data_IF_512961502133
#
_entry.id   IF_512961502133
#
_cell.length_a   1.000
_cell.length_b   1.000
_cell.length_c   1.000
_cell.angle_alpha   90.00
_cell.angle_beta   90.00
_cell.angle_gamma   90.00
#
_symmetry.space_group_name_H-M   'P 1'
#
loop_
_entity.id
_entity.type
_entity.pdbx_description
1 polymer ?
#
# COMPACT_ATOMS: atom_id res chain seq x y z
N UNK A 1 24.45 9.96 14.69
CA UNK A 1 24.26 10.64 13.03
C UNK A 1 23.29 9.31 12.89
N UNK A 2 22.05 9.08 12.63
CA UNK A 2 20.59 8.37 12.17
C UNK A 2 20.99 7.82 10.81
N UNK A 3 20.44 7.07 10.51
CA UNK A 3 19.78 6.55 8.92
C UNK A 3 18.74 7.09 8.71
N UNK A 4 19.27 8.07 7.69
CA UNK A 4 17.78 8.43 6.89
C UNK A 4 16.71 7.24 6.23
N UNK A 5 15.75 7.32 6.07
CA UNK A 5 15.01 5.81 5.01
C UNK A 5 14.07 6.87 4.34
N UNK A 6 14.12 7.00 3.07
CA UNK A 6 12.92 7.71 1.92
C UNK A 6 12.38 6.99 1.55
N UNK A 7 10.85 7.03 1.81
CA UNK A 7 10.03 5.99 1.25
C UNK A 7 9.20 6.32 0.01
N UNK A 8 8.74 5.40 -1.10
CA UNK A 8 8.05 6.08 -1.89
C UNK A 8 7.29 4.55 -2.43
N UNK A 9 6.29 5.29 -2.78
CA UNK A 9 5.07 4.05 -2.93
C UNK A 9 3.74 3.98 -1.88
N UNK A 10 3.92 2.61 -1.64
CA UNK A 10 2.63 2.10 -0.72
C UNK A 10 3.27 1.97 0.70
N UNK A 11 1.79 1.52 1.54
CA UNK A 11 1.29 1.36 2.48
C UNK A 11 2.55 0.11 3.19
N UNK A 12 3.07 -0.95 2.22
CA UNK A 12 3.74 -1.61 2.99
C UNK A 12 5.45 -1.44 2.63
N UNK A 13 5.73 -0.12 2.06
CA UNK A 13 6.89 0.16 1.83
C UNK A 13 7.27 1.38 3.36
N UNK A 14 6.10 1.51 3.70
CA UNK A 14 6.26 2.25 4.88
C UNK A 14 6.26 1.21 5.91
N UNK A 15 5.64 0.23 6.27
CA UNK A 15 5.88 -0.64 6.90
C UNK A 15 7.41 -1.05 6.81
N UNK A 16 8.06 -1.52 6.05
CA UNK A 16 9.52 -2.07 5.24
C UNK A 16 10.55 -1.30 5.83
N UNK A 17 10.02 0.36 5.36
CA UNK A 17 11.35 1.46 5.87
C UNK A 17 11.41 1.52 7.89
N UNK A 18 10.37 1.29 8.25
CA UNK A 18 10.66 1.19 9.34
C UNK A 18 11.66 -0.16 10.20
N UNK A 19 11.33 -1.08 9.31
CA UNK A 19 12.28 -2.08 9.30
C UNK A 19 13.86 -1.68 8.82
N UNK A 20 13.83 -1.56 7.37
CA UNK A 20 15.32 -0.82 7.67
C UNK A 20 15.95 0.35 8.26
N UNK A 21 15.01 0.72 8.90
CA UNK A 21 16.08 2.11 9.86
C UNK A 21 16.34 1.23 11.04
N UNK A 22 15.40 0.41 11.91
CA UNK A 22 16.48 -0.36 12.72
C UNK A 22 17.36 -1.25 12.02
N UNK A 23 16.79 -1.96 11.38
CA UNK A 23 18.52 -3.22 10.90
C UNK A 23 19.86 -2.35 10.30
N UNK A 24 19.29 -0.87 9.74
CA UNK A 24 20.47 -0.27 9.01
C UNK A 24 21.10 0.31 10.43
N UNK A 25 20.50 0.60 11.36
CA UNK A 25 20.78 1.33 12.68
C UNK A 25 21.62 0.58 13.19
N UNK A 26 21.03 -0.77 13.73
CA UNK A 26 21.58 -1.87 14.11
C UNK A 26 22.78 -2.84 13.62
N UNK A 27 22.95 -2.54 12.59
CA UNK A 27 23.96 -2.72 11.83
C UNK A 27 25.57 -1.43 11.66
N UNK A 28 25.16 -0.15 12.10
CA UNK A 28 25.79 1.39 12.55
C UNK A 28 26.13 1.28 11.08
N UNK A 29 25.32 1.97 9.77
CA UNK A 29 25.10 2.03 8.98
C UNK A 29 25.31 3.79 9.81
N UNK A 30 26.22 5.01 9.44
CA UNK A 30 26.25 6.45 9.42
C UNK A 30 26.23 7.45 8.26
N UNK A 31 25.68 8.13 8.23
CA UNK A 31 25.94 8.95 7.29
C UNK A 31 25.21 8.38 6.00
N UNK A 32 24.20 7.95 5.68
CA UNK A 32 23.44 7.31 4.89
C UNK A 32 21.96 7.54 4.86
N UNK A 33 21.72 7.63 3.69
CA UNK A 33 19.90 7.54 3.46
C UNK A 33 19.75 6.32 2.42
N UNK A 34 18.96 5.64 2.64
CA UNK A 34 18.22 4.18 1.77
C UNK A 34 16.94 4.74 1.67
N UNK A 35 17.01 4.86 0.63
CA UNK A 35 15.67 5.24 -0.54
C UNK A 35 14.88 3.59 -1.15
N UNK A 36 13.80 3.46 -0.14
CA UNK A 36 13.28 2.60 -0.42
C UNK A 36 12.14 2.78 -1.64
N UNK A 37 12.21 2.41 -2.70
CA UNK A 37 11.77 2.73 -4.32
C UNK A 37 10.66 1.92 -4.40
N UNK A 38 9.65 2.48 -5.42
CA UNK A 38 8.74 2.08 -5.94
C UNK A 38 8.26 1.66 -7.36
N UNK A 39 8.14 0.70 -7.82
CA UNK A 39 8.27 0.04 -9.29
C UNK A 39 6.58 0.03 -10.04
N UNK A 40 5.90 0.93 -8.85
CA UNK A 40 4.39 0.64 -9.72
C UNK A 40 4.29 1.67 -10.73
N UNK A 41 4.34 2.57 -10.59
CA UNK A 41 4.46 3.72 -11.76
C UNK A 41 6.28 3.96 -12.26
N UNK A 42 5.92 4.59 -14.02
CA UNK A 42 7.29 5.08 -14.33
C UNK A 42 7.55 6.32 -13.77
N UNK A 43 6.37 7.25 -12.74
CA UNK A 43 7.05 8.91 -12.13
C UNK A 43 7.49 8.42 -10.94
N UNK A 44 6.63 7.52 -10.19
CA UNK A 44 7.36 6.74 -8.93
C UNK A 44 9.39 6.74 -9.13
N UNK A 45 9.52 5.85 -9.78
CA UNK A 45 10.86 5.57 -10.10
C UNK A 45 11.82 6.68 -10.75
N UNK A 46 11.19 7.78 -11.48
CA UNK A 46 11.56 8.71 -11.76
C UNK A 46 12.08 9.86 -10.44
N UNK A 47 10.90 9.89 -9.86
CA UNK A 47 11.00 10.85 -8.66
C UNK A 47 11.85 9.95 -7.30
N UNK A 48 11.82 8.83 -7.23
CA UNK A 48 12.87 8.82 -6.92
C UNK A 48 14.65 8.60 -6.88
N UNK A 49 14.81 9.09 -8.35
CA UNK A 49 16.29 8.56 -8.90
C UNK A 49 16.73 10.20 -9.01
N UNK A 50 15.32 11.51 -9.23
CA UNK A 50 15.53 12.55 -9.08
C UNK A 50 15.85 12.99 -7.17
N UNK A 51 15.32 12.35 -6.36
CA UNK A 51 15.88 12.68 -4.91
C UNK A 51 17.34 11.89 -4.53
N UNK A 52 17.55 11.16 -5.36
CA UNK A 52 19.15 10.63 -4.90
C UNK A 52 20.10 11.82 -5.46
N UNK A 53 19.33 12.31 -6.88
CA UNK A 53 20.84 13.28 -7.73
C UNK A 53 20.78 14.81 -6.27
N UNK A 54 19.57 15.14 -6.04
CA UNK A 54 19.15 16.37 -5.46
C UNK A 54 20.21 15.85 -3.93
N UNK A 55 20.00 14.92 -3.16
CA UNK A 55 20.29 14.60 -1.95
C UNK A 55 21.93 14.26 -2.07
N UNK A 56 22.57 14.15 -3.32
CA UNK A 56 24.03 13.86 -3.48
C UNK A 56 24.45 14.94 -4.15
N UNK A 57 24.03 16.14 -4.67
CA UNK A 57 24.19 16.98 -4.86
C UNK A 57 24.22 18.67 -3.42
N UNK A 58 23.11 17.98 -2.63
CA UNK A 58 23.30 19.13 -1.01
C UNK A 58 24.49 18.30 -0.44
N UNK A 59 24.54 16.97 -0.59
CA UNK A 59 25.59 16.98 0.71
C UNK A 59 26.23 15.21 -0.18
N UNK A 60 27.57 15.86 -0.46
CA UNK A 60 27.94 14.80 -1.02
C UNK A 60 28.83 13.45 -0.73
N UNK A 61 28.67 14.15 0.12
CA UNK A 61 29.82 12.99 1.34
C UNK A 61 28.62 11.79 2.12
N UNK A 62 27.07 12.15 1.89
CA UNK A 62 26.49 10.78 2.11
C UNK A 62 26.39 9.96 1.34
N UNK A 63 26.06 8.32 2.08
CA UNK A 63 26.35 7.48 1.34
C UNK A 63 24.65 7.06 0.90
N UNK A 64 24.46 6.81 -0.17
CA UNK A 64 23.46 6.19 -1.08
C UNK A 64 22.63 4.60 -1.22
N UNK A 65 21.93 4.28 0.17
CA UNK A 65 21.74 2.57 -0.41
C UNK A 65 20.18 2.95 -1.18
N UNK A 66 19.99 2.14 -2.23
CA UNK A 66 18.86 1.88 -3.05
C UNK A 66 17.82 0.79 -2.41
N UNK A 67 16.73 0.66 -2.49
CA UNK A 67 16.35 -1.19 -2.14
C UNK A 67 14.61 -0.52 -2.33
N UNK A 68 14.08 -1.83 -2.31
CA UNK A 68 13.12 -1.60 -2.96
C UNK A 68 12.05 -2.22 -4.37
N UNK A 69 11.00 -2.23 -4.68
CA UNK A 69 10.56 -2.55 -5.57
C UNK A 69 11.15 -2.53 -7.48
N UNK A 70 11.43 -1.37 -7.37
CA UNK A 70 12.18 -0.23 -8.73
C UNK A 70 13.91 -1.33 -8.21
N UNK A 71 14.44 -1.07 -7.27
CA UNK A 71 16.05 -1.90 -7.20
C UNK A 71 15.89 -3.04 -7.75
N UNK A 72 15.24 -4.15 -7.15
CA UNK A 72 14.76 -5.81 -6.92
C UNK A 72 14.32 -5.66 -9.01
N UNK A 73 13.56 -4.85 -9.62
CA UNK A 73 13.05 -5.21 -10.94
C UNK A 73 14.08 -4.30 -12.12
N UNK A 74 15.26 -3.69 -11.70
CA UNK A 74 16.07 -2.37 -11.94
C UNK A 74 17.15 -2.35 -11.47
N UNK A 75 18.07 -3.40 -11.26
CA UNK A 75 19.31 -3.34 -10.02
C UNK A 75 19.96 -2.28 -10.88
N UNK A 76 20.31 -2.86 -11.91
CA UNK A 76 21.43 -1.91 -12.87
C UNK A 76 21.61 -0.71 -13.00
N UNK A 77 20.19 -0.43 -13.37
CA UNK A 77 19.85 1.63 -14.05
C UNK A 77 20.13 2.35 -12.43
N UNK A 78 20.07 1.81 -10.90
CA UNK A 78 20.29 2.47 -10.01
C UNK A 78 22.03 1.93 -9.83
N UNK A 79 22.87 0.73 -9.97
CA UNK A 79 24.34 0.81 -9.69
C UNK A 79 24.63 1.80 -10.76
N UNK A 80 24.31 1.70 -11.97
CA UNK A 80 24.69 2.79 -12.88
C UNK A 80 24.83 4.46 -12.53
N UNK A 81 24.02 4.84 -11.50
CA UNK A 81 24.25 6.59 -11.11
C UNK A 81 25.03 5.91 -10.49
N UNK A 82 26.37 7.24 -10.37
CA UNK A 82 27.17 7.57 -9.98
C UNK A 82 26.86 8.13 -8.46
N UNK A 83 25.65 8.62 -7.94
CA UNK A 83 25.43 9.01 -6.77
C UNK A 83 25.11 7.55 -6.35
N UNK A 84 24.89 6.13 -6.55
CA UNK A 84 24.13 5.19 -5.46
C UNK A 84 25.74 4.60 -5.39
N UNK A 85 25.95 4.16 -4.10
CA UNK A 85 26.83 3.51 -3.70
C UNK A 85 26.57 1.86 -3.65
N UNK A 86 25.20 1.60 -2.73
CA UNK A 86 24.77 0.06 -3.28
C UNK A 86 23.31 0.21 -3.27
N UNK A 87 23.14 -1.46 -4.19
CA UNK A 87 21.99 -1.61 -4.44
C UNK A 87 21.79 -2.75 -3.27
N UNK A 88 20.54 -2.81 -2.71
CA UNK A 88 20.03 -3.88 -1.82
C UNK A 88 18.63 -4.20 -2.32
N UNK A 89 18.46 -5.54 -2.31
CA UNK A 89 17.23 -6.24 -2.65
C UNK A 89 15.71 -6.50 -1.95
N UNK A 90 14.94 -6.66 -2.55
CA UNK A 90 13.54 -7.11 -1.65
C UNK A 90 13.17 -7.37 -0.82
N UNK A 91 13.79 -8.47 -0.33
CA UNK A 91 13.97 -9.89 0.59
C UNK A 91 15.40 -9.26 1.56
N UNK A 92 16.54 -9.11 0.71
CA UNK A 92 17.81 -8.90 1.70
C UNK A 92 17.16 -7.49 2.64
N UNK A 93 16.66 -6.65 2.07
CA UNK A 93 16.06 -5.09 3.32
C UNK A 93 16.14 -5.52 4.39
N UNK A 94 15.14 -6.71 4.42
CA UNK A 94 14.25 -7.06 5.69
C UNK A 94 15.53 -7.79 6.34
N UNK A 95 16.77 -8.11 6.41
CA UNK A 95 17.18 -9.24 6.70
C UNK A 95 18.93 -8.24 7.59
N UNK A 96 18.86 -8.34 8.49
CA UNK A 96 20.52 -7.87 9.26
C UNK A 96 21.57 -8.15 8.29
N UNK A 97 21.51 -9.38 8.25
CA UNK A 97 23.02 -9.65 7.64
C UNK A 97 22.84 -8.47 6.15
N UNK A 98 22.42 -8.38 5.66
CA UNK A 98 22.22 -7.45 4.28
C UNK A 98 22.81 -5.76 4.81
N UNK A 99 22.59 -5.46 5.88
CA UNK A 99 22.40 -4.47 6.29
C UNK A 99 24.04 -4.65 6.60
N UNK A 100 24.62 -5.39 7.66
CA UNK A 100 26.12 -5.52 8.40
C UNK A 100 27.13 -5.33 6.93
N UNK A 101 26.88 -6.32 5.65
CA UNK A 101 27.32 -6.38 4.64
C UNK A 101 27.80 -5.26 3.64
N UNK A 102 26.31 -4.28 3.79
CA UNK A 102 25.99 -3.29 2.96
C UNK A 102 27.07 -1.87 3.74
N UNK A 103 26.78 -2.07 5.31
CA UNK A 103 27.93 -1.18 6.12
C UNK A 103 29.88 -2.01 5.82
N UNK A 104 29.96 -3.33 5.83
CA UNK A 104 31.18 -3.56 5.47
C UNK A 104 31.70 -3.48 3.76
N UNK A 105 30.84 -3.45 2.86
CA UNK A 105 31.37 -2.52 1.23
C UNK A 105 31.17 -1.29 1.47
N UNK A 106 30.38 -0.62 2.19
CA UNK A 106 30.60 0.84 2.05
C UNK A 106 31.83 1.44 2.84
N UNK A 107 31.96 0.74 3.89
CA UNK A 107 33.51 1.34 4.87
C UNK A 107 34.97 0.96 4.23
N UNK A 108 34.85 -0.59 3.08
CA UNK A 108 36.28 -0.71 2.32
C UNK A 108 36.64 0.21 1.62
N UNK A 109 36.30 1.45 0.90
CA UNK A 109 36.59 2.56 0.47
C UNK A 109 37.19 2.12 -1.12
N UNK A 110 37.01 1.01 -1.28
CA UNK A 110 37.69 0.28 -2.75
C UNK A 110 36.87 0.84 -3.70
N UNK A 111 36.73 1.31 -4.98
CA UNK A 111 35.86 1.55 -6.36
C UNK A 111 35.30 0.56 -6.89
N UNK A 112 33.98 0.15 -6.19
CA UNK A 112 33.26 -0.96 -6.04
C UNK A 112 32.95 -0.77 -7.82
N UNK A 113 32.79 -1.35 -8.92
CA UNK A 113 32.90 -1.33 -9.93
C UNK A 113 30.99 -1.59 -9.67
N UNK A 114 30.01 -1.35 -10.64
CA UNK A 114 28.98 -1.20 -10.54
C UNK A 114 28.08 -2.99 -10.79
N UNK A 115 28.45 -3.96 -11.01
CA UNK A 115 28.30 -5.10 -10.14
C UNK A 115 28.51 -5.38 -9.19
N UNK A 116 29.40 -5.04 -8.59
CA UNK A 116 29.87 -5.24 -6.96
C UNK A 116 28.65 -4.40 -6.32
N UNK A 117 28.27 -3.23 -6.78
CA UNK A 117 27.36 -2.36 -6.35
C UNK A 117 25.93 -3.02 -5.87
N UNK A 118 25.62 -3.88 -6.75
CA UNK A 118 24.60 -4.96 -7.04
C UNK A 118 24.52 -6.00 -5.86
N UNK A 119 23.86 -6.23 -4.60
CA UNK A 119 23.00 -7.13 -3.82
C UNK A 119 21.42 -7.74 -3.85
N UNK A 120 21.47 -7.87 -4.68
CA UNK A 120 19.90 -8.44 -5.76
C UNK A 120 20.13 -10.15 -5.64
N UNK A 121 19.35 -10.63 -4.96
CA UNK A 121 18.99 -12.04 -4.86
C UNK A 121 17.41 -12.11 -6.36
N UNK A 122 17.59 -14.07 -6.73
CA UNK A 122 16.40 -13.92 -6.79
C UNK A 122 15.26 -13.93 -6.19
N UNK A 123 14.40 -12.93 -6.56
CA UNK A 123 13.08 -12.92 -5.63
C UNK A 123 11.79 -13.91 -5.97
N UNK A 124 11.86 -14.85 -6.99
CA UNK A 124 11.27 -15.57 -6.91
C UNK A 124 11.61 -16.95 -6.16
N UNK A 125 13.09 -17.14 -5.93
CA UNK A 125 13.40 -18.46 -5.22
C UNK A 125 13.33 -18.31 -3.50
N UNK A 126 12.25 -16.96 -3.38
CA UNK A 126 12.20 -16.67 -1.49
C UNK A 126 10.72 -17.53 -1.65
N UNK A 127 11.12 -18.40 -0.37
CA UNK A 127 9.32 -19.11 0.04
C UNK A 127 9.18 -19.06 1.25
N UNK A 128 9.91 -18.28 2.30
CA UNK A 128 9.58 -17.88 3.36
C UNK A 128 9.31 -16.26 3.68
N UNK A 129 8.76 -15.94 4.68
CA UNK A 129 8.76 -14.13 5.42
C UNK A 129 9.20 -14.56 6.36
N UNK A 130 10.44 -13.78 6.72
CA UNK A 130 10.81 -13.47 8.26
C UNK A 130 9.25 -12.59 9.10
N UNK A 131 8.87 -13.43 9.81
CA UNK A 131 8.04 -12.16 11.13
C UNK A 131 9.45 -11.31 11.53
N UNK A 132 8.94 -9.89 11.10
CA UNK A 132 9.18 -8.95 11.90
C UNK A 132 8.64 -8.27 12.91
N UNK A 133 8.85 -8.73 14.32
CA UNK A 133 8.67 -8.07 15.61
C UNK A 133 9.10 -6.49 15.73
N UNK A 134 8.16 -5.61 14.72
CA UNK A 134 8.95 -4.47 14.92
C UNK A 134 8.42 -3.42 16.64
N UNK A 135 9.23 -3.74 17.33
CA UNK A 135 9.45 -2.56 18.55
C UNK A 135 8.66 -1.32 18.69
N UNK A 136 8.20 -1.55 17.92
CA UNK A 136 7.37 0.03 17.46
C UNK A 136 7.60 1.14 16.24
N UNK A 137 6.92 1.60 15.82
CA UNK A 137 7.35 2.95 14.53
C UNK A 137 7.43 3.71 15.83
N UNK A 138 7.87 4.79 15.06
CA UNK A 138 8.05 6.07 15.49
C UNK A 138 7.83 6.80 16.47
N UNK A 139 8.19 6.63 17.89
CA UNK A 139 6.88 7.00 19.15
C UNK A 139 6.19 8.09 18.33
N UNK A 140 4.91 8.55 18.51
CA UNK A 140 3.65 9.12 18.55
C UNK A 140 2.94 8.94 16.91
N UNK A 141 3.05 7.62 16.15
CA UNK A 141 2.15 7.55 15.08
C UNK A 141 1.17 7.21 15.49
N UNK A 142 -0.32 7.56 15.47
CA UNK A 142 -1.35 7.20 15.85
C UNK A 142 -1.98 5.98 15.17
N UNK A 143 -1.74 5.61 14.08
CA UNK A 143 -2.05 4.85 12.93
C UNK A 143 -0.62 4.15 12.53
N UNK A 144 -0.62 2.93 12.78
CA UNK A 144 0.50 1.77 12.25
C UNK A 144 0.21 0.76 11.42
N UNK A 145 0.95 0.78 10.20
CA UNK A 145 0.33 -0.69 9.36
C UNK A 145 1.50 -1.75 9.38
N UNK A 146 1.04 -3.04 9.95
CA UNK A 146 1.07 -4.33 10.31
C UNK A 146 1.49 -5.36 8.57
N UNK A 147 2.26 -5.81 8.38
CA UNK A 147 2.73 -6.58 7.08
C UNK A 147 1.83 -7.87 7.39
N UNK A 148 0.74 -8.43 6.49
CA UNK A 148 0.28 -9.96 6.61
C UNK A 148 0.52 -10.86 5.69
N UNK A 149 1.06 -9.99 4.79
CA UNK A 149 1.43 -10.88 3.53
C UNK A 149 1.92 -10.00 2.33
N UNK A 150 3.10 -11.09 1.54
CA UNK A 150 3.35 -10.03 0.69
C UNK A 150 3.72 -11.40 -0.56
N UNK A 151 4.41 -10.47 -1.57
CA UNK A 151 4.57 -10.78 -2.95
C UNK A 151 2.62 -11.38 -3.32
N UNK A 152 2.98 -12.15 -4.90
CA UNK A 152 1.64 -12.35 -5.19
C UNK A 152 1.85 -13.33 -6.59
N UNK A 153 0.83 -14.33 -6.28
CA UNK A 153 0.49 -15.70 -7.40
C UNK A 153 -0.24 -15.06 -8.66
N UNK A 154 -0.63 -14.10 -8.46
CA UNK A 154 -1.21 -13.38 -9.63
C UNK A 154 -0.54 -13.10 -10.55
N UNK A 155 -1.18 -12.72 -12.07
CA UNK A 155 0.03 -12.86 -13.24
C UNK A 155 -1.04 -11.69 -14.41
N UNK A 156 -1.68 -10.78 -13.46
CA UNK A 156 -2.45 -9.87 -14.55
C UNK A 156 -1.14 -9.29 -15.28
N UNK A 157 -1.79 -8.90 -16.78
CA UNK A 157 -0.93 -8.61 -17.85
C UNK A 157 0.24 -7.39 -17.24
N UNK A 158 -0.69 -6.14 -16.57
CA UNK A 158 0.16 -5.14 -16.73
C UNK A 158 0.84 -4.64 -15.30
N UNK A 159 1.02 -5.76 -14.90
CA UNK A 159 1.72 -5.87 -12.67
C UNK A 159 3.08 -6.55 -12.96
N UNK A 160 3.67 -5.13 -12.22
CA UNK A 160 5.54 -5.51 -12.54
C UNK A 160 5.75 -6.19 -10.80
N UNK A 161 4.36 -6.52 -10.04
CA UNK A 161 5.14 -6.57 -8.38
C UNK A 161 5.49 -7.65 -8.39
N UNK A 162 4.96 -9.03 -9.10
CA UNK A 162 5.92 -10.25 -8.84
C UNK A 162 7.00 -10.33 -8.81
N UNK A 163 7.67 -9.84 -9.92
CA UNK A 163 9.24 -9.91 -10.39
C UNK A 163 9.50 -8.63 -9.51
N UNK A 164 8.95 -7.67 -8.55
CA UNK A 164 10.17 -7.15 -7.43
C UNK A 164 9.64 -8.04 -6.13
N UNK A 165 8.49 -8.51 -5.92
CA UNK A 165 8.14 -8.80 -4.66
C UNK A 165 8.39 -10.36 -4.56
N UNK A 166 8.20 -11.40 -5.88
CA UNK A 166 7.94 -12.73 -5.82
C UNK A 166 6.77 -12.92 -5.37
N UNK A 167 6.96 -14.77 -5.48
CA UNK A 167 5.20 -15.48 -4.96
C UNK A 167 4.63 -14.78 -3.45
N UNK A 168 3.60 -15.04 -3.33
CA UNK A 168 2.68 -14.64 -2.03
C UNK A 168 3.16 -15.89 -1.09
N UNK A 169 3.68 -14.78 -0.03
CA UNK A 169 4.39 -15.51 1.51
C UNK A 169 2.93 -14.52 2.35
N UNK A 170 2.52 -15.66 3.48
CA UNK A 170 1.72 -14.80 4.57
C UNK A 170 2.67 -14.95 5.78
N UNK A 171 2.24 -14.02 6.37
CA UNK A 171 3.08 -14.36 8.33
C UNK A 171 2.34 -15.02 8.83
N UNK A 172 2.96 -16.21 9.77
CA UNK A 172 1.93 -16.72 10.36
C UNK A 172 1.46 -16.09 11.72
N UNK A 173 -0.03 -16.83 11.55
CA UNK A 173 -1.17 -16.20 12.42
C UNK A 173 -0.71 -15.78 13.57
N UNK A 174 -0.17 -16.44 14.35
CA UNK A 174 0.42 -16.36 15.83
C UNK A 174 1.25 -14.87 16.01
N UNK A 175 2.32 -14.85 15.13
CA UNK A 175 3.05 -13.64 14.99
C UNK A 175 2.68 -12.31 14.14
N UNK A 176 1.39 -12.46 13.76
CA UNK A 176 0.60 -10.95 13.77
C UNK A 176 -0.26 -10.40 14.82
N UNK A 177 -0.73 -11.79 15.51
CA UNK A 177 -1.51 -11.29 16.83
C UNK A 177 -0.27 -10.88 17.75
N UNK A 178 0.81 -11.49 17.51
CA UNK A 178 1.61 -10.76 19.00
C UNK A 178 2.22 -9.57 18.35
N UNK A 179 2.52 -9.36 17.02
CA UNK A 179 2.43 -8.08 16.88
C UNK A 179 1.63 -7.04 16.84
N UNK A 180 0.32 -7.26 16.73
CA UNK A 180 -0.77 -6.34 17.06
C UNK A 180 -0.76 -5.66 18.68
N UNK A 181 -0.77 -6.83 18.95
CA UNK A 181 -0.68 -6.98 20.69
C UNK A 181 0.19 -5.68 21.36
N UNK A 182 1.41 -5.83 20.37
CA UNK A 182 2.99 -5.36 20.76
C UNK A 182 2.65 -4.01 20.74
N UNK A 183 1.94 -3.50 19.46
CA UNK A 183 1.75 -2.63 19.22
C UNK A 183 0.55 -1.27 19.72
N UNK A 184 -0.32 -2.08 20.06
CA UNK A 184 -1.59 -1.59 21.08
C UNK A 184 -1.23 -1.23 23.19
N UNK A 185 -0.27 -2.32 22.85
CA UNK A 185 -0.10 -2.20 24.03
C UNK A 185 1.07 -0.90 24.36
N UNK A 186 1.44 -0.26 23.04
CA UNK A 186 2.54 0.93 23.36
C UNK A 186 1.77 1.80 22.77
N UNK A 187 0.81 2.17 22.72
CA UNK A 187 -0.71 3.20 22.74
C UNK A 187 -0.69 3.48 21.13
N UNK A 188 -0.65 2.79 19.65
CA UNK A 188 -1.69 2.74 18.76
C UNK A 188 -3.00 3.00 18.44
N UNK A 189 -3.71 3.87 18.18
CA UNK A 189 -5.07 3.59 18.32
C UNK A 189 -5.78 2.90 17.02
N UNK A 190 -5.11 2.48 16.41
CA UNK A 190 -5.39 2.33 15.16
C UNK A 190 -4.39 1.49 14.14
N UNK A 191 -4.51 -0.19 13.71
CA UNK A 191 -3.80 -1.03 13.08
C UNK A 191 -4.32 -1.09 11.73
N UNK A 192 -3.84 -1.21 10.87
CA UNK A 192 -3.68 -1.71 9.33
C UNK A 192 -3.30 -2.81 9.19
N UNK A 193 -4.12 -3.80 8.39
CA UNK A 193 -3.44 -5.20 7.84
C UNK A 193 -3.06 -4.72 6.47
N UNK A 194 -1.88 -4.57 6.11
CA UNK A 194 -1.72 -4.49 5.24
C UNK A 194 -0.73 -5.68 4.19
N UNK A 195 -0.80 -5.57 2.66
CA UNK A 195 -0.57 -6.83 1.93
C UNK A 195 -0.38 -6.06 0.29
N UNK A 196 0.15 -7.24 -0.13
CA UNK A 196 0.33 -6.83 -1.78
C UNK A 196 -1.05 -7.58 -2.22
N UNK A 197 -1.29 -8.61 -1.85
CA UNK A 197 -2.57 -9.47 -2.25
C UNK A 197 -3.05 -10.23 -1.02
N UNK A 198 -3.57 -9.29 -0.41
CA UNK A 198 -4.36 -9.57 1.17
C UNK A 198 -5.50 -11.24 0.93
N UNK A 199 -5.95 -10.97 0.35
CA UNK A 199 -7.45 -12.12 0.41
C UNK A 199 -6.87 -13.03 -0.15
N UNK A 200 -5.33 -13.90 -0.52
CA UNK A 200 -4.67 -14.62 -0.52
C UNK A 200 -3.84 -14.77 0.64
N UNK A 201 -3.98 -14.84 1.89
CA UNK A 201 -3.45 -14.57 2.67
C UNK A 201 -3.20 -16.05 3.12
N UNK A 202 -2.67 -17.06 3.85
CA UNK A 202 -2.59 -17.84 4.54
C UNK A 202 -2.34 -19.30 3.62
N UNK A 203 -2.40 -18.94 1.73
CA UNK A 203 -2.90 -20.26 0.82
C UNK A 203 -1.17 -21.22 1.20
N UNK A 204 -0.38 -20.41 1.70
CA UNK A 204 1.16 -20.91 2.02
C UNK A 204 1.51 -21.40 3.16
N UNK A 205 0.10 -21.10 4.42
CA UNK A 205 0.47 -21.08 5.81
C UNK A 205 0.06 -23.07 5.83
N UNK A 206 0.41 -23.86 7.09
CA UNK A 206 -0.41 -25.05 7.37
C UNK A 206 -2.10 -24.78 7.85
N UNK A 207 -2.93 -25.04 7.08
CA UNK A 207 -3.79 -25.14 7.44
C UNK A 207 -4.66 -24.28 7.16
N UNK A 208 -4.08 -23.28 5.61
CA UNK A 208 -4.23 -22.53 4.88
C UNK A 208 -5.60 -21.73 5.41
N UNK A 209 -5.23 -21.18 6.59
CA UNK A 209 -6.16 -19.84 7.32
C UNK A 209 -6.07 -19.09 6.26
N UNK A 210 -7.34 -18.15 6.47
CA UNK A 210 -8.41 -16.84 5.12
C UNK A 210 -7.88 -15.83 6.12
N UNK A 211 -8.27 -14.56 5.58
CA UNK A 211 -7.85 -13.32 6.00
C UNK A 211 -8.77 -12.96 6.80
N UNK A 212 -10.06 -13.37 6.88
CA UNK A 212 -11.13 -13.54 8.25
C UNK A 212 -10.74 -14.10 9.25
N UNK A 213 -10.31 -15.37 9.22
CA UNK A 213 -10.03 -16.02 10.34
C UNK A 213 -9.12 -15.34 10.61
N UNK A 214 -8.22 -14.62 9.82
CA UNK A 214 -6.76 -13.84 10.87
C UNK A 214 -7.16 -12.55 11.78
N UNK A 215 -8.78 -12.15 10.91
CA UNK A 215 -9.07 -10.71 11.46
C UNK A 215 -9.80 -11.56 12.87
N UNK A 216 -10.63 -12.10 12.73
CA UNK A 216 -11.36 -12.91 13.78
C UNK A 216 -10.55 -13.09 15.02
N UNK A 217 -9.27 -14.10 14.69
CA UNK A 217 -8.38 -13.81 15.79
C UNK A 217 -7.16 -12.69 16.26
N UNK A 218 -7.20 -11.72 15.83
CA UNK A 218 -6.86 -10.50 15.96
C UNK A 218 -7.57 -9.96 17.44
N UNK A 219 -9.07 -9.63 16.84
CA UNK A 219 -9.84 -8.90 17.68
C UNK A 219 -10.29 -9.86 18.79
N UNK A 220 -10.05 -10.96 18.51
CA UNK A 220 -10.64 -12.06 20.19
C UNK A 220 -9.00 -12.20 20.95
N UNK A 221 -8.19 -12.00 20.50
CA UNK A 221 -6.80 -12.17 21.27
C UNK A 221 -6.27 -10.66 21.61
N UNK A 222 -6.74 -9.29 21.13
CA UNK A 222 -6.05 -8.30 21.08
C UNK A 222 -7.43 -7.40 21.57
N UNK A 223 -8.69 -7.48 22.91
CA UNK A 223 -9.34 -7.02 23.20
C UNK A 223 -9.00 -5.19 22.91
N UNK A 224 -8.20 -5.19 23.65
CA UNK A 224 -7.78 -3.58 23.97
C UNK A 224 -7.70 -2.73 22.25
N UNK A 225 -7.54 -3.46 21.31
CA UNK A 225 -7.49 -2.86 19.91
C UNK A 225 -8.90 -2.19 19.68
N UNK A 226 -8.99 -0.47 19.12
CA UNK A 226 -9.72 0.35 19.23
C UNK A 226 -9.89 0.00 17.85
N UNK A 227 -9.30 0.19 16.75
CA UNK A 227 -9.29 -0.17 15.17
C UNK A 227 -8.61 -0.60 14.73
N UNK A 228 -9.54 -1.45 14.24
CA UNK A 228 -8.58 -2.34 12.51
C UNK A 228 -9.75 -1.99 11.34
N UNK A 229 -8.30 -1.73 10.74
CA UNK A 229 -8.41 -1.53 9.29
C UNK A 229 -7.97 -2.89 7.83
N UNK A 230 -8.73 -2.97 7.05
CA UNK A 230 -7.70 -3.78 5.82
C UNK A 230 -7.69 -2.37 5.11
N UNK A 231 -6.34 -2.77 4.36
CA UNK A 231 -5.24 -2.04 3.55
C UNK A 231 -6.51 -1.85 2.39
N UNK A 232 -6.28 -3.01 1.12
CA UNK A 232 -6.97 -3.48 -0.26
C UNK A 232 -6.89 -4.86 0.19
N UNK A 233 -7.90 -4.81 -0.53
CA UNK A 233 -8.60 -6.52 -1.08
C UNK A 233 -9.18 -6.78 -2.16
N UNK A 234 -9.38 -8.10 -3.15
CA UNK A 234 -9.60 -8.81 -4.54
C UNK A 234 -11.21 -9.04 -3.60
N UNK A 235 -11.97 -8.52 -4.22
CA UNK A 235 -13.48 -8.68 -4.06
C UNK A 235 -13.95 -9.87 -4.23
N UNK A 236 -13.72 -10.59 -5.41
CA UNK A 236 -13.97 -11.90 -5.74
C UNK A 236 -13.71 -13.15 -4.90
N UNK A 237 -12.44 -12.49 -3.78
CA UNK A 237 -11.95 -14.11 -3.25
C UNK A 237 -12.21 -13.50 -1.60
N UNK A 238 -12.67 -12.68 -0.95
CA UNK A 238 -13.50 -12.24 0.32
C UNK A 238 -14.01 -13.89 0.83
N UNK A 239 -13.40 -14.61 1.92
CA UNK A 239 -13.70 -15.51 2.33
C UNK A 239 -15.10 -15.05 3.37
N UNK A 240 -15.96 -15.83 4.08
CA UNK A 240 -16.86 -15.81 4.30
C UNK A 240 -16.71 -15.29 5.96
N UNK A 241 -15.74 -15.57 6.78
CA UNK A 241 -15.61 -15.16 8.09
C UNK A 241 -15.23 -13.60 7.70
N UNK A 242 -14.36 -13.02 6.77
CA UNK A 242 -14.35 -11.59 6.56
C UNK A 242 -15.72 -10.99 6.48
N UNK A 243 -16.45 -11.38 5.56
CA UNK A 243 -18.13 -10.55 5.28
C UNK A 243 -18.62 -11.00 6.97
N UNK A 244 -18.85 -12.24 7.69
CA UNK A 244 -18.97 -12.11 8.83
C UNK A 244 -18.37 -10.77 10.12
N UNK A 245 -16.91 -10.91 10.21
CA UNK A 245 -16.40 -9.42 10.63
C UNK A 245 -17.33 -8.29 9.95
N UNK A 246 -17.24 -8.09 8.92
CA UNK A 246 -17.65 -7.23 7.91
C UNK A 246 -19.04 -6.98 9.07
N UNK A 247 -19.69 -7.62 8.85
CA UNK A 247 -20.89 -7.08 9.07
C UNK A 247 -21.32 -6.79 11.26
N UNK A 248 -20.24 -7.64 11.62
CA UNK A 248 -20.29 -7.87 13.40
C UNK A 248 -19.89 -6.95 14.08
N UNK A 249 -18.55 -6.84 13.82
CA UNK A 249 -17.27 -6.11 14.39
C UNK A 249 -17.11 -4.62 14.43
N UNK A 250 -17.59 -4.08 15.41
CA UNK A 250 -17.72 -2.66 15.26
C UNK A 250 -15.93 -1.99 15.56
N UNK A 251 -14.95 -2.35 16.01
CA UNK A 251 -13.82 -2.83 16.11
C UNK A 251 -12.76 -2.70 14.84
N UNK A 252 -14.00 -2.90 13.42
CA UNK A 252 -13.18 -2.91 11.96
C UNK A 252 -13.82 -2.57 11.73
N UNK A 253 -13.04 -1.26 11.18
CA UNK A 253 -13.67 -0.20 10.62
C UNK A 253 -14.14 0.24 8.91
N UNK A 254 -15.77 1.00 9.10
CA UNK A 254 -16.55 0.46 7.81
C UNK A 254 -15.64 1.00 7.12
N UNK A 255 -14.78 0.48 6.39
CA UNK A 255 -14.42 0.86 4.88
C UNK A 255 -13.33 0.03 4.49
N UNK A 256 -13.77 -0.52 3.04
CA UNK A 256 -13.12 -1.25 2.66
C UNK A 256 -12.58 -0.74 0.92
N UNK A 257 -11.23 -1.03 0.76
CA UNK A 257 -10.56 -0.29 -0.88
C UNK A 257 -10.58 -1.69 -1.54
N UNK A 258 -11.18 -1.76 -2.93
CA UNK A 258 -11.03 -2.85 -4.13
C UNK A 258 -10.34 -2.71 -4.93
N UNK A 259 -9.22 -3.70 -5.14
CA UNK A 259 -8.77 -3.69 -6.49
C UNK A 259 -9.38 -3.84 -7.82
N UNK A 260 -9.91 -3.19 -8.62
CA UNK A 260 -10.76 -3.49 -9.17
C UNK A 260 -10.69 -3.19 -10.97
N UNK A 261 -9.42 -2.28 -10.99
CA UNK A 261 -8.55 -1.71 -11.68
C UNK A 261 -9.55 -1.63 -13.50
N UNK A 262 -10.59 -2.00 -13.78
CA UNK A 262 -11.89 -1.65 -14.39
C UNK A 262 -12.82 -1.65 -14.52
N UNK A 263 -13.76 -1.22 -15.31
CA UNK A 263 -15.22 -1.34 -15.19
C UNK A 263 -15.72 -1.96 -16.44
N UNK A 264 -15.09 -2.43 -17.12
CA UNK A 264 -15.38 -3.84 -18.63
C UNK A 264 -14.52 -4.39 -18.82
N UNK A 265 -15.59 -6.20 -19.01
CA UNK A 265 -15.30 -7.22 -18.49
C UNK A 265 -14.08 -7.55 -19.93
N UNK A 266 -14.18 -6.88 -20.98
CA UNK A 266 -13.09 -7.09 -21.86
C UNK A 266 -11.75 -6.65 -21.39
N UNK A 267 -11.64 -5.51 -20.59
CA UNK A 267 -10.60 -5.20 -20.33
C UNK A 267 -10.06 -5.28 -19.51
N UNK A 268 -10.94 -6.15 -18.51
CA UNK A 268 -10.70 -6.93 -16.69
C UNK A 268 -9.93 -8.77 -17.79
N UNK A 269 -10.74 -8.81 -18.61
CA UNK A 269 -9.94 -10.38 -19.40
C UNK A 269 -8.75 -10.25 -19.79
N UNK A 270 -8.14 -9.02 -20.51
CA UNK A 270 -7.52 -8.53 -21.32
C UNK A 270 -6.32 -8.29 -19.98
N UNK A 271 -6.80 -8.05 -18.84
CA UNK A 271 -5.75 -7.90 -17.46
C UNK A 271 -5.49 -9.10 -16.77
N UNK A 272 -6.56 -10.24 -17.49
CA UNK A 272 -6.17 -11.57 -16.69
C UNK A 272 -6.56 -11.48 -14.68
N UNK A 273 -7.58 -10.36 -15.16
CA UNK A 273 -8.28 -10.47 -13.39
C UNK A 273 -9.38 -11.82 -13.51
N UNK A 274 -10.02 -11.87 -12.39
CA UNK A 274 -10.60 -12.77 -12.14
C UNK A 274 -12.35 -12.48 -11.66
N UNK A 275 -12.18 -11.26 -12.05
CA UNK A 275 -14.07 -10.53 -11.34
C UNK A 275 -14.64 -10.05 -12.76
N UNK A 276 -15.38 -10.11 -13.26
CA UNK A 276 -16.23 -9.25 -14.22
C UNK A 276 -16.97 -7.85 -13.55
N UNK A 277 -17.09 -7.56 -14.00
CA UNK A 277 -18.10 -5.98 -13.85
C UNK A 277 -19.29 -6.27 -12.84
N UNK A 278 -19.97 -7.11 -13.20
CA UNK A 278 -21.30 -7.41 -12.07
C UNK A 278 -20.65 -7.96 -11.03
N UNK A 279 -19.94 -8.76 -10.79
CA UNK A 279 -19.30 -9.77 -9.53
C UNK A 279 -19.08 -8.05 -8.32
N UNK A 280 -18.27 -7.07 -9.22
CA UNK A 280 -17.69 -5.89 -8.27
C UNK A 280 -19.31 -5.37 -8.31
N UNK A 281 -20.49 -4.68 -8.46
CA UNK A 281 -21.12 -4.35 -7.95
C UNK A 281 -22.50 -4.97 -7.48
N UNK A 282 -22.07 -6.47 -7.23
CA UNK A 282 -22.67 -7.58 -6.50
C UNK A 282 -22.34 -7.42 -5.39
N UNK A 283 -21.13 -7.72 -5.08
CA UNK A 283 -19.99 -7.19 -4.01
C UNK A 283 -20.22 -5.89 -3.39
N UNK A 284 -20.45 -4.83 -3.82
CA UNK A 284 -20.26 -3.70 -3.34
C UNK A 284 -21.66 -3.33 -2.48
N UNK A 285 -23.11 -4.38 -3.54
CA UNK A 285 -24.38 -4.27 -3.02
C UNK A 285 -24.71 -5.02 -1.42
N UNK A 286 -23.64 -5.98 -1.72
CA UNK A 286 -23.63 -7.02 -0.78
C UNK A 286 -23.09 -6.58 0.80
N UNK A 287 -22.32 -5.53 0.92
CA UNK A 287 -21.18 -5.44 1.82
C UNK A 287 -21.94 -3.94 2.56
N UNK A 288 -22.67 -3.55 2.19
CA UNK A 288 -23.81 -2.41 1.67
C UNK A 288 -25.01 -3.06 2.78
N UNK A 289 -25.60 -4.13 2.36
CA UNK A 289 -26.71 -4.90 3.04
C UNK A 289 -26.03 -5.31 4.58
N UNK A 290 -25.20 -5.70 4.53
CA UNK A 290 -24.66 -6.38 5.90
C UNK A 290 -23.95 -5.10 6.66
N UNK A 291 -23.68 -3.82 6.11
CA UNK A 291 -23.09 -2.59 7.22
C UNK A 291 -23.15 -1.38 6.01
N UNK A 292 -24.41 -1.14 6.40
CA UNK A 292 -25.17 0.07 5.51
C UNK A 292 -24.35 1.61 5.44
N UNK A 293 -22.97 1.47 6.05
CA UNK A 293 -22.56 2.78 6.00
C UNK A 293 -21.61 3.07 5.66
N UNK A 294 -21.07 1.93 5.43
CA UNK A 294 -19.41 1.43 4.89
C UNK A 294 -19.42 2.18 3.63
N UNK A 295 -18.15 2.48 3.48
CA UNK A 295 -17.63 3.41 2.88
C UNK A 295 -16.39 2.62 1.65
N UNK A 296 -16.90 2.66 0.39
CA UNK A 296 -16.33 1.86 -0.26
C UNK A 296 -14.60 2.55 -1.49
N UNK A 297 -13.96 2.27 -1.39
CA UNK A 297 -12.70 2.97 -2.46
C UNK A 297 -12.62 2.00 -3.29
N UNK A 298 -12.32 1.92 -4.53
CA UNK A 298 -11.38 1.74 -5.83
C UNK A 298 -9.91 2.03 -6.39
N UNK A 299 -9.34 0.86 -6.97
CA UNK A 299 -8.02 1.43 -8.17
C UNK A 299 -8.81 1.42 -9.20
N UNK A 300 -8.47 2.05 -10.26
CA UNK A 300 -8.96 1.86 -11.22
C UNK A 300 -7.91 2.60 -11.93
N UNK A 301 -7.64 1.66 -13.67
CA UNK A 301 -6.31 2.30 -14.31
C UNK A 301 -7.60 3.07 -15.87
N UNK A 302 -6.54 3.96 -16.02
CA UNK A 302 -7.02 4.79 -17.52
C UNK A 302 -6.57 4.56 -18.51
N UNK A 303 -6.50 3.92 -19.26
CA UNK A 303 -6.07 4.00 -20.81
C UNK A 303 -5.36 2.70 -20.38
N UNK A 304 -6.11 1.53 -20.46
CA UNK A 304 -5.21 0.30 -20.15
C UNK A 304 -4.95 -0.10 -22.02
N UNK A 305 -4.05 -0.62 -22.32
CA UNK A 305 -3.73 -0.87 -24.03
C UNK A 305 -4.76 -1.43 -24.55
N UNK A 306 -5.40 -0.91 -25.60
CA UNK A 306 -6.30 -1.29 -26.57
C UNK A 306 -7.95 -1.05 -25.76
N UNK A 307 -8.09 0.25 -24.72
CA UNK A 307 -9.45 0.83 -24.41
C UNK A 307 -9.69 1.24 -25.24
N UNK A 308 -10.81 1.30 -25.40
CA UNK A 308 -11.86 2.27 -26.53
C UNK A 308 -12.23 3.48 -25.48
N UNK A 309 -13.28 4.24 -26.05
CA UNK A 309 -13.56 5.64 -25.57
C UNK A 309 -15.12 4.67 -24.49
N UNK A 310 -16.18 3.38 -25.00
CA UNK A 310 -17.33 2.97 -24.70
C UNK A 310 -16.75 2.10 -23.02
N UNK A 311 -15.61 1.37 -23.33
CA UNK A 311 -14.95 0.53 -22.56
C UNK A 311 -14.70 1.57 -21.44
N UNK A 312 -13.88 2.84 -21.39
CA UNK A 312 -13.56 4.02 -20.39
C UNK A 312 -14.78 4.19 -20.35
N UNK A 313 -15.78 4.49 -20.60
CA UNK A 313 -17.03 5.10 -19.74
C UNK A 313 -17.55 3.88 -19.27
N UNK A 314 -17.57 2.77 -19.28
CA UNK A 314 -18.03 1.53 -18.44
C UNK A 314 -17.51 2.01 -17.09
N UNK A 315 -15.91 1.94 -17.13
CA UNK A 315 -14.96 2.08 -15.84
C UNK A 315 -15.75 3.10 -15.51
N UNK A 316 -15.60 4.25 -15.82
CA UNK A 316 -16.51 5.68 -15.44
C UNK A 316 -17.93 5.18 -14.23
N UNK A 317 -18.75 4.97 -15.09
CA UNK A 317 -20.18 4.58 -14.59
C UNK A 317 -19.65 3.55 -13.36
N UNK A 318 -19.17 2.91 -13.38
CA UNK A 318 -18.75 1.52 -12.21
C UNK A 318 -18.64 2.91 -10.72
N UNK A 319 -17.79 4.13 -10.89
CA UNK A 319 -18.08 4.50 -9.62
C UNK A 319 -19.44 5.15 -9.18
N UNK A 320 -20.09 5.32 -9.81
CA UNK A 320 -21.76 5.60 -9.35
C UNK A 320 -22.46 4.08 -9.18
N UNK A 321 -22.33 3.04 -9.90
CA UNK A 321 -22.88 1.82 -9.41
C UNK A 321 -22.32 1.43 -8.35
N UNK A 322 -21.25 1.00 -8.60
CA UNK A 322 -20.60 0.77 -6.81
C UNK A 322 -20.42 1.60 -5.65
N UNK A 323 -20.91 3.03 -6.16
CA UNK A 323 -21.16 4.47 -5.23
C UNK A 323 -19.72 4.01 -4.28
N UNK A 324 -18.63 4.25 -5.43
CA UNK A 324 -17.68 4.75 -4.50
C UNK A 324 -17.34 5.85 -3.58
N UNK A 325 -16.74 6.26 -2.44
CA UNK A 325 -16.57 7.04 -1.64
C UNK A 325 -15.10 7.80 -2.37
N UNK A 326 -14.31 6.85 -2.21
CA UNK A 326 -12.75 7.13 -2.57
C UNK A 326 -12.45 6.07 -4.09
N UNK A 327 -11.43 7.33 -4.58
CA UNK A 327 -11.27 6.38 -6.10
C UNK A 327 -9.66 6.91 -6.77
N UNK A 328 -8.40 5.88 -6.43
CA UNK A 328 -7.22 5.66 -6.57
C UNK A 328 -6.93 5.49 -8.21
N UNK A 329 -7.17 7.01 -8.88
CA UNK A 329 -6.83 6.70 -10.68
C UNK A 329 -5.80 6.24 -11.34
N UNK A 330 -5.30 5.58 -11.71
CA UNK A 330 -3.74 5.33 -12.40
C UNK A 330 -3.87 5.49 -13.46
N UNK A 331 -3.00 6.35 -13.94
CA UNK A 331 -2.62 6.63 -15.61
C UNK A 331 -2.11 4.98 -15.87
N UNK A 332 -2.60 4.22 -17.26
CA UNK A 332 -1.57 2.65 -17.23
C UNK A 332 -0.48 3.43 -17.72
N UNK A 333 0.28 3.09 -17.05
CA UNK A 333 2.04 3.07 -17.12
C UNK A 333 2.50 1.43 -17.66
N UNK A 334 3.64 1.94 -18.97
CA UNK A 334 4.17 0.58 -19.60
C UNK A 334 4.96 0.61 -18.80
N UNK A 335 5.08 -1.05 -18.70
CA UNK A 335 5.85 -1.61 -17.31
C UNK A 335 7.14 -2.31 -18.63
N UNK A 336 8.41 -2.56 -19.00
CA UNK A 336 9.45 -3.59 -19.37
C UNK A 336 9.06 -4.84 -19.35
N UNK A 337 9.13 -5.45 -19.78
CA UNK A 337 8.47 -7.51 -19.55
C UNK A 337 7.68 -7.54 -19.27
N UNK A 338 6.23 -6.84 -19.10
CA UNK A 338 5.44 -7.34 -19.01
C UNK A 338 3.85 -7.47 -20.08
N UNK A 339 3.34 -8.66 -20.49
CA UNK A 339 2.51 -8.28 -21.37
C UNK A 339 1.78 -7.33 -22.44
N UNK A 340 1.14 -6.91 -21.07
CA UNK A 340 0.69 -5.56 -21.45
C UNK A 340 1.24 -4.58 -22.87
N UNK A 341 2.69 -4.96 -22.08
CA UNK A 341 3.21 -3.58 -22.73
C UNK A 341 3.87 -4.06 -23.95
N UNK A 342 3.45 -4.94 -24.89
CA UNK A 342 3.79 -5.31 -25.86
C UNK A 342 2.00 -5.36 -26.67
N UNK A 343 0.68 -4.88 -25.98
CA UNK A 343 -0.56 -4.76 -26.62
C UNK A 343 -0.32 -3.18 -27.40
N UNK A 344 -0.79 -3.15 -28.36
CA UNK A 344 -1.64 -1.90 -29.10
C UNK A 344 -1.33 -0.86 -27.65
N UNK A 345 -1.32 0.17 -27.96
CA UNK A 345 -0.97 1.33 -26.96
C UNK A 345 -2.27 2.38 -27.01
N UNK A 346 -2.89 2.80 -25.80
CA UNK A 346 -3.53 3.69 -25.95
C UNK A 346 -2.60 5.17 -26.03
N UNK A 347 -3.22 6.47 -26.98
CA UNK A 347 -2.20 7.29 -27.02
C UNK A 347 -2.03 8.14 -25.26
N UNK A 348 -1.05 8.62 -25.44
CA UNK A 348 -0.55 9.34 -23.75
C UNK A 348 -1.73 10.51 -23.79
N UNK A 349 -2.11 11.21 -24.72
CA UNK A 349 -3.06 11.89 -24.79
C UNK A 349 -4.42 12.23 -24.44
N UNK A 350 -4.55 10.82 -24.70
CA UNK A 350 -6.09 9.94 -24.45
C UNK A 350 -6.13 9.48 -23.10
N UNK A 351 -4.73 8.74 -22.68
CA UNK A 351 -4.54 8.24 -21.24
C UNK A 351 -4.96 9.62 -20.42
N UNK A 352 -4.08 10.96 -20.27
CA UNK A 352 -4.18 11.61 -19.51
C UNK A 352 -5.98 12.57 -19.28
N UNK A 353 -6.23 12.27 -20.50
CA UNK A 353 -8.03 12.81 -20.47
C UNK A 353 -8.85 11.88 -19.74
N UNK A 354 -7.89 10.65 -19.92
CA UNK A 354 -9.38 9.72 -19.21
C UNK A 354 -8.67 9.86 -18.06
N UNK A 355 -7.66 9.51 -17.50
CA UNK A 355 -7.53 9.91 -16.17
C UNK A 355 -8.06 11.38 -15.53
N UNK A 356 -7.98 12.43 -15.90
CA UNK A 356 -8.77 13.58 -15.79
C UNK A 356 -10.14 13.40 -15.17
N UNK A 357 -11.25 13.13 -16.25
CA UNK A 357 -12.16 12.92 -16.50
C UNK A 357 -12.62 11.73 -15.52
N UNK A 358 -11.71 10.46 -14.99
CA UNK A 358 -12.19 9.58 -13.81
C UNK A 358 -11.84 10.01 -12.54
N UNK A 359 -10.69 11.15 -12.42
CA UNK A 359 -10.41 11.72 -11.16
C UNK A 359 -11.68 12.58 -10.71
N UNK A 360 -12.20 13.57 -11.82
CA UNK A 360 -13.26 14.25 -11.44
C UNK A 360 -14.88 13.78 -10.90
N UNK A 361 -14.87 12.10 -11.53
CA UNK A 361 -15.89 11.56 -10.95
C UNK A 361 -15.57 10.97 -9.76
N UNK A 362 -14.12 10.93 -9.03
CA UNK A 362 -14.16 10.49 -7.84
C UNK A 362 -14.08 11.43 -6.83
N UNK A 363 -14.00 12.49 -7.54
CA UNK A 363 -13.82 14.36 -6.76
C UNK A 363 -15.37 14.59 -6.43
N UNK A 364 -16.55 13.99 -7.41
CA UNK A 364 -17.85 14.30 -7.44
C UNK A 364 -18.75 13.80 -6.50
N UNK A 365 -17.78 12.13 -6.05
CA UNK A 365 -18.43 11.24 -5.13
C UNK A 365 -17.79 11.21 -4.19
N UNK A 366 -16.37 11.79 -3.95
CA UNK A 366 -16.25 12.01 -2.54
C UNK A 366 -16.61 13.09 -1.52
N UNK A 367 -17.12 14.24 -2.79
CA UNK A 367 -17.85 15.92 -2.80
C UNK A 367 -19.66 14.91 -2.02
N UNK A 368 -20.21 14.17 -2.36
CA UNK A 368 -20.97 13.58 -2.00
C UNK A 368 -21.50 13.25 -1.06
N UNK A 369 -20.23 12.14 -0.59
CA UNK A 369 -20.16 11.77 0.74
C UNK A 369 -19.75 12.57 1.54
N UNK A 370 -19.11 13.91 1.42
CA UNK A 370 -18.79 14.51 2.41
C UNK A 370 -19.72 15.35 3.07
N UNK A 371 -20.44 15.45 2.09
CA UNK A 371 -22.39 16.41 2.15
C UNK A 371 -22.89 15.43 3.12
N UNK A 372 -23.04 14.39 2.87
CA UNK A 372 -24.01 13.55 3.40
C UNK A 372 -23.60 13.56 5.13
N UNK A 373 -22.38 13.93 5.36
CA UNK A 373 -22.23 13.54 7.00
C UNK A 373 -22.05 14.64 7.97
N UNK A 374 -22.65 16.12 7.24
CA UNK A 374 -22.82 17.03 8.30
C UNK A 374 -24.22 16.50 8.99
N UNK A 375 -23.75 17.18 10.20
CA UNK A 375 -24.82 17.01 11.77
C UNK A 375 -24.41 15.44 11.99
N UNK A 376 -23.61 14.47 11.40
CA UNK A 376 -23.47 13.22 12.25
C UNK A 376 -22.41 13.36 13.29
N UNK A 377 -22.29 12.65 14.06
CA UNK A 377 -21.07 12.41 15.11
C UNK A 377 -20.49 11.32 14.72
N UNK A 378 -19.46 11.73 14.53
CA UNK A 378 -18.42 10.57 14.40
C UNK A 378 -17.08 10.83 15.04
N UNK A 379 -16.61 9.10 15.34
CA UNK A 379 -15.19 8.76 15.86
C UNK A 379 -13.90 9.03 15.02
N UNK A 380 -13.53 10.53 15.10
CA UNK A 380 -12.13 10.71 14.44
C UNK A 380 -10.89 10.50 15.34
N UNK A 381 -10.30 9.44 14.60
CA UNK A 381 -8.97 9.77 15.30
C UNK A 381 -7.86 10.36 14.39
N UNK A 382 -7.73 11.23 15.61
CA UNK A 382 -6.69 12.59 15.30
C UNK A 382 -4.69 11.46 15.11
N UNK A 383 -4.82 12.23 13.75
CA UNK A 383 -3.42 12.05 12.90
C UNK A 383 -2.29 12.79 13.28
N UNK A 384 -2.89 14.40 13.36
CA UNK A 384 -1.90 15.64 14.10
C UNK A 384 -2.92 16.77 14.37
N UNK A 385 -1.92 17.67 14.84
CA UNK A 385 -2.61 19.30 14.96
C UNK A 385 -3.81 19.21 14.15
N UNK A 386 -3.64 19.08 13.16
CA UNK A 386 -4.57 19.54 11.94
C UNK A 386 -5.05 18.73 11.74
N UNK A 387 -4.88 17.90 11.82
CA UNK A 387 -5.86 16.52 10.62
C UNK A 387 -6.02 15.39 11.43
N UNK A 388 -7.75 14.48 10.96
CA UNK A 388 -8.06 13.34 11.92
C UNK A 388 -8.76 12.56 10.79
N UNK A 389 -9.14 11.39 11.20
CA UNK A 389 -9.65 10.62 10.28
C UNK A 389 -11.19 10.11 11.09
N UNK A 390 -12.43 9.97 10.46
CA UNK A 390 -13.40 9.09 10.72
C UNK A 390 -13.23 7.76 10.88
N UNK A 391 -13.95 6.53 11.45
CA UNK A 391 -13.85 5.40 10.92
C UNK A 391 -14.28 4.96 9.85
N UNK A 392 -14.71 5.61 8.87
CA UNK A 392 -14.86 5.81 7.37
C UNK A 392 -13.83 6.01 6.40
N UNK A 393 -12.80 6.62 6.91
CA UNK A 393 -11.72 7.08 6.44
C UNK A 393 -11.80 8.40 6.17
N UNK A 394 -12.68 8.63 6.23
CA UNK A 394 -13.16 10.64 5.77
C UNK A 394 -11.91 11.56 6.18
N UNK A 395 -11.26 12.31 5.65
CA UNK A 395 -10.72 13.36 6.11
C UNK A 395 -11.03 14.41 6.93
N UNK A 396 -10.64 14.73 8.54
CA UNK A 396 -11.20 15.78 9.07
C UNK A 396 -10.37 17.09 9.00
N UNK A 397 -10.63 18.25 9.16
CA UNK A 397 -9.66 18.88 9.42
C UNK A 397 -9.89 19.12 10.86
N UNK A 398 -9.00 19.43 11.67
CA UNK A 398 -8.53 19.29 13.70
C UNK A 398 -7.74 20.48 13.62
N UNK A 399 -7.65 21.17 14.96
CA UNK A 399 -7.42 22.33 15.73
C UNK A 399 -7.38 21.91 17.09
N UNK A 400 -5.75 21.93 17.28
CA UNK A 400 -5.42 21.92 18.71
C UNK A 400 -5.73 20.25 20.01
N UNK A 401 -6.07 19.21 18.79
CA UNK A 401 -6.28 18.03 19.62
C UNK A 401 -4.74 17.20 19.36
N UNK A 402 -4.63 16.40 20.65
CA UNK A 402 -3.76 15.55 20.69
C UNK A 402 -3.91 14.44 19.96
N UNK A 403 -2.67 14.03 18.93
CA UNK A 403 -2.66 13.12 18.16
C UNK A 403 -2.84 11.73 19.12
N UNK A 404 -3.29 10.71 18.17
CA UNK A 404 -3.58 9.44 19.04
C UNK A 404 -4.74 9.22 19.57
N UNK A 405 -5.72 10.44 19.93
CA UNK A 405 -6.70 10.33 20.53
C UNK A 405 -7.47 9.87 19.33
N UNK A 406 -9.02 8.89 19.80
CA UNK A 406 -10.20 8.76 19.12
C UNK A 406 -11.34 9.92 19.82
N UNK A 407 -11.63 10.24 19.59
CA UNK A 407 -12.83 11.11 20.05
C UNK A 407 -14.12 11.30 19.13
N UNK A 408 -15.34 11.31 19.47
CA UNK A 408 -16.54 11.79 18.93
C UNK A 408 -16.31 13.08 18.86
N UNK A 409 -16.37 13.37 17.34
CA UNK A 409 -16.49 14.99 16.73
C UNK A 409 -17.83 15.42 16.02
N UNK A 410 -18.87 16.11 16.02
CA UNK A 410 -19.81 16.85 15.50
C UNK A 410 -19.48 17.23 14.31
N UNK A 411 -20.01 16.97 12.78
CA UNK A 411 -19.45 17.11 11.64
C UNK A 411 -20.59 18.64 11.14
N UNK A 412 -19.64 19.88 11.05
CA UNK A 412 -20.60 20.84 10.70
C UNK A 412 -20.87 21.27 9.51
N UNK A 413 -19.59 20.69 8.84
CA UNK A 413 -19.72 20.90 7.16
C UNK A 413 -18.71 20.07 6.74
N UNK A 414 -18.10 20.91 5.43
CA UNK A 414 -16.98 20.10 4.70
C UNK A 414 -16.14 21.17 3.64
N UNK A 415 -15.22 21.47 3.49
CA UNK A 415 -14.49 22.56 2.87
C UNK A 415 -14.04 22.26 1.17
N UNK A 416 -15.03 20.76 0.62
CA UNK A 416 -14.89 20.38 -0.17
C UNK A 416 -13.80 19.34 -0.42
N UNK A 417 -12.80 18.84 0.36
CA UNK A 417 -12.16 18.01 0.38
C UNK A 417 -11.84 17.09 1.97
N UNK A 418 -12.14 17.65 2.85
CA UNK A 418 -12.56 17.44 4.31
C UNK A 418 -13.58 18.04 5.36
N UNK A 419 -14.06 17.29 6.02
CA UNK A 419 -15.09 17.57 7.12
C UNK A 419 -14.47 18.62 7.82
N UNK A 420 -15.46 19.52 8.49
CA UNK A 420 -15.05 20.40 9.60
C UNK A 420 -15.73 20.34 11.01
N UNK A 421 -15.28 20.42 12.12
CA UNK A 421 -15.90 20.01 13.19
C UNK A 421 -15.96 20.94 14.21
#
# INVERSE_FOLDING_TARGET
MSVDVLTFGCRLNAFESEVIAREAERAGLIDTVVINSCAVTNEAVAQARQSIRRLKRERPELRIVVTGCAAQTQPEMFAEMAEVDRVVGNDEKMRSEAWREARAALDSGFGIGTSEKIAVADIMAVREMAPHLLDGFKAGLPRVFVQVQNGCDHRCTFCIIPYGRGNSRSVPMGAVVDQVRALVERGHAEIVLTGVDMTSYGSDLPGEPKLGQLTKQILRHVPELKRLRISSIDSIEVDRDLLDVIAEEERLMPHLHLSLQSGDDMILKRMKRRHLRSDAIEFCAQVRRLRPDIALGADIIAGFPTETEEMFARSRDLVFECDLTFLHVFPYSRRPGTPAARMPQVAGDAIKVRAKRLRAAGEAALQKRLASETGATRRVLIESDKQGRTEHFLPVAISGETPGAVMPLVVTGNDGARLTV
#
